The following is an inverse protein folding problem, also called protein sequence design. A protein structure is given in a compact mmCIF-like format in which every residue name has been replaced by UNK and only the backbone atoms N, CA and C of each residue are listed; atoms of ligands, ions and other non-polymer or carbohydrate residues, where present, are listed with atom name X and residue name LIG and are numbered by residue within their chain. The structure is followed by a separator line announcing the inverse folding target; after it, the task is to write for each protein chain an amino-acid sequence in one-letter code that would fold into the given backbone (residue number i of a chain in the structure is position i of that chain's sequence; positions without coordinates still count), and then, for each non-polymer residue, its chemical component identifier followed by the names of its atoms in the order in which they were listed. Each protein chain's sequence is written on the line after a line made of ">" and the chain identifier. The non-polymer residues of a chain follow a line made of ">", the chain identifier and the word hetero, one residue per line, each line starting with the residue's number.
data_IF_234638989478
#
_entry.id   IF_234638989478
#
_cell.length_a   1.000
_cell.length_b   1.000
_cell.length_c   1.000
_cell.angle_alpha   90.00
_cell.angle_beta   90.00
_cell.angle_gamma   90.00
#
_symmetry.space_group_name_H-M   'P 1'
#
loop_
_entity.id
_entity.type
_entity.pdbx_description
1 polymer ?
#
# COMPACT_ATOMS: atom_id res chain seq x y z
N UNK A 1 -32.79 -2.89 -13.59
CA UNK A 1 -33.32 -1.57 -13.01
C UNK A 1 -33.19 -0.50 -13.82
N UNK A 2 -34.03 0.42 -14.63
CA UNK A 2 -33.74 1.21 -15.33
C UNK A 2 -33.82 2.76 -14.42
N UNK A 3 -32.86 3.28 -13.80
CA UNK A 3 -33.19 3.96 -13.10
C UNK A 3 -32.41 5.30 -13.96
N UNK A 4 -33.30 6.40 -14.09
CA UNK A 4 -33.26 7.30 -15.39
C UNK A 4 -31.75 8.05 -14.73
N UNK A 5 -30.90 8.65 -15.58
CA UNK A 5 -29.56 9.29 -16.19
C UNK A 5 -29.69 10.38 -14.67
N UNK A 6 -30.75 10.79 -15.02
CA UNK A 6 -31.23 11.88 -14.15
C UNK A 6 -30.63 12.36 -12.84
N UNK A 7 -31.33 10.78 -12.32
CA UNK A 7 -31.06 10.20 -10.83
C UNK A 7 -29.88 9.94 -10.42
N UNK A 8 -28.89 9.95 -11.46
CA UNK A 8 -27.44 9.22 -10.87
C UNK A 8 -26.56 10.46 -10.06
N UNK A 9 -26.57 11.87 -10.45
CA UNK A 9 -25.78 12.79 -10.10
C UNK A 9 -26.03 12.73 -8.23
N UNK A 10 -27.69 12.58 -7.86
CA UNK A 10 -28.28 13.08 -6.72
C UNK A 10 -28.29 11.45 -6.02
N UNK A 11 -28.34 10.51 -6.66
CA UNK A 11 -27.89 8.75 -6.09
C UNK A 11 -26.53 8.89 -5.18
N UNK A 12 -25.45 9.37 -6.15
CA UNK A 12 -24.29 9.76 -5.89
C UNK A 12 -24.05 10.50 -4.15
N UNK A 13 -25.18 11.52 -4.56
CA UNK A 13 -24.47 12.55 -2.99
C UNK A 13 -25.72 12.33 -2.08
N UNK A 14 -26.59 11.46 -2.25
CA UNK A 14 -27.47 11.68 -1.03
C UNK A 14 -28.09 9.76 -0.84
N UNK A 15 -27.50 9.04 -2.02
CA UNK A 15 -28.30 7.93 -1.86
C UNK A 15 -29.41 7.43 -1.95
N UNK A 16 -30.43 8.75 -2.01
CA UNK A 16 -31.80 8.43 -2.42
C UNK A 16 -32.05 9.60 -3.03
N UNK A 17 -33.20 9.41 -4.12
CA UNK A 17 -33.90 10.41 -5.06
C UNK A 17 -35.59 10.01 -5.02
N UNK A 18 -36.50 10.93 -5.52
CA UNK A 18 -37.74 11.13 -5.76
C UNK A 18 -37.72 11.48 -6.97
N UNK A 19 -38.18 11.04 -8.47
CA UNK A 19 -38.71 11.56 -9.53
C UNK A 19 -39.70 11.05 -9.79
N UNK A 20 -40.68 11.67 -9.67
CA UNK A 20 -41.56 11.25 -10.80
C UNK A 20 -42.94 10.52 -9.81
N UNK A 21 -42.81 10.63 -8.58
CA UNK A 21 -43.42 9.98 -7.87
C UNK A 21 -42.79 8.18 -7.68
N UNK A 22 -41.68 8.39 -8.03
CA UNK A 22 -40.74 7.16 -7.84
C UNK A 22 -39.67 6.98 -6.74
N UNK A 23 -39.53 6.26 -6.09
CA UNK A 23 -38.20 6.30 -4.99
C UNK A 23 -37.08 5.51 -5.73
N UNK A 24 -35.80 6.31 -5.43
CA UNK A 24 -34.91 5.57 -6.04
C UNK A 24 -33.60 5.49 -4.81
N UNK A 25 -32.66 4.60 -5.22
CA UNK A 25 -31.99 3.95 -3.98
C UNK A 25 -30.60 3.90 -4.85
N UNK A 26 -29.58 3.67 -3.89
CA UNK A 26 -28.20 3.49 -4.56
C UNK A 26 -27.81 2.19 -5.18
N UNK A 27 -28.78 1.18 -3.89
CA UNK A 27 -28.31 -0.11 -3.99
C UNK A 27 -29.28 -0.57 -5.25
N UNK A 28 -29.82 0.16 -6.24
CA UNK A 28 -30.40 0.13 -7.35
C UNK A 28 -29.45 -0.14 -8.38
N UNK A 29 -28.68 0.74 -7.81
CA UNK A 29 -27.52 1.26 -9.82
C UNK A 29 -26.32 0.56 -8.99
N UNK A 30 -25.81 0.60 -7.40
CA UNK A 30 -24.79 -0.37 -7.13
C UNK A 30 -24.34 -1.56 -7.73
N UNK A 31 -23.02 -2.05 -7.74
CA UNK A 31 -22.97 -3.44 -7.95
C UNK A 31 -22.76 -3.59 -6.58
N UNK A 32 -22.27 -5.01 -6.22
CA UNK A 32 -21.59 -5.40 -4.95
C UNK A 32 -20.67 -4.71 -4.58
N UNK A 33 -20.70 -4.68 -2.89
CA UNK A 33 -19.25 -3.80 -2.40
C UNK A 33 -17.98 -4.53 -3.20
N UNK A 34 -16.88 -3.67 -3.83
CA UNK A 34 -15.66 -4.25 -3.99
C UNK A 34 -14.73 -4.08 -2.96
N UNK A 35 -13.64 -5.13 -2.91
CA UNK A 35 -12.36 -4.21 -2.12
C UNK A 35 -11.79 -3.43 -2.73
N UNK A 36 -11.60 -1.68 -2.66
CA UNK A 36 -10.09 -1.38 -2.76
C UNK A 36 -9.10 -1.14 -3.28
N UNK A 37 -8.57 -1.20 -3.87
CA UNK A 37 -6.80 -1.36 -4.13
C UNK A 37 -5.93 -0.09 -3.17
N UNK A 38 -5.16 -0.26 -2.39
CA UNK A 38 -4.48 0.34 -0.97
C UNK A 38 -2.92 -0.07 -1.65
N UNK A 39 -2.38 1.16 -1.66
CA UNK A 39 -0.92 1.18 -1.74
C UNK A 39 -0.46 2.42 -0.75
N UNK A 40 0.91 1.77 -0.03
CA UNK A 40 0.94 3.04 1.08
C UNK A 40 2.30 3.23 0.83
N UNK A 41 2.71 4.13 0.91
CA UNK A 41 4.53 4.77 0.77
C UNK A 41 4.82 5.32 1.82
N UNK A 42 6.02 4.87 2.41
CA UNK A 42 6.69 5.80 3.79
C UNK A 42 8.10 6.00 2.95
N UNK A 43 8.79 7.14 3.35
CA UNK A 43 9.91 7.64 3.04
C UNK A 43 10.28 8.90 4.33
N UNK A 44 11.41 8.77 4.32
CA UNK A 44 12.05 9.68 5.08
C UNK A 44 11.66 9.58 6.44
N UNK A 45 11.75 8.39 6.97
CA UNK A 45 11.41 7.98 8.61
C UNK A 45 11.69 6.86 9.21
N UNK A 46 11.80 7.33 10.57
CA UNK A 46 12.12 5.87 11.31
C UNK A 46 10.72 4.85 11.65
N UNK A 47 11.06 3.11 11.85
CA UNK A 47 10.17 2.44 12.35
C UNK A 47 8.93 3.19 13.33
N UNK A 48 7.87 3.30 13.07
CA UNK A 48 7.01 3.62 14.21
C UNK A 48 5.51 2.36 14.53
N UNK A 49 4.84 2.13 15.26
CA UNK A 49 3.57 1.55 15.20
C UNK A 49 2.42 2.25 14.45
N UNK A 50 2.33 2.90 13.83
CA UNK A 50 1.31 3.99 13.23
C UNK A 50 2.06 3.50 11.62
N UNK A 51 3.27 3.14 11.41
CA UNK A 51 3.54 3.09 10.06
C UNK A 51 3.12 1.75 9.50
N UNK A 52 3.10 0.24 10.56
CA UNK A 52 2.72 -0.75 10.23
C UNK A 52 1.09 -0.79 10.40
N UNK A 53 -0.06 0.06 11.45
CA UNK A 53 -1.00 0.27 11.39
C UNK A 53 -1.69 0.61 10.40
N UNK A 54 -0.81 1.86 9.47
CA UNK A 54 -1.49 2.35 8.36
C UNK A 54 -1.26 1.69 7.03
N UNK A 55 -0.11 1.04 6.93
CA UNK A 55 -0.16 -0.37 6.03
C UNK A 55 -0.43 -1.46 6.13
N UNK A 56 -1.55 -1.82 7.28
CA UNK A 56 -2.28 -2.77 7.09
C UNK A 56 -3.69 -2.72 6.07
N UNK A 57 -3.76 -3.92 5.21
CA UNK A 57 -4.52 -3.73 4.43
C UNK A 57 -4.45 -3.43 3.15
N UNK A 58 -2.58 -2.92 3.27
CA UNK A 58 -2.37 -2.66 1.67
C UNK A 58 -1.93 -4.08 0.59
N UNK A 59 -2.48 -3.57 -0.24
CA UNK A 59 -2.17 -4.46 -1.80
C UNK A 59 -0.86 -4.47 -2.42
N UNK A 60 -0.09 -3.45 -1.57
CA UNK A 60 1.60 -3.17 -1.38
C UNK A 60 1.82 -1.66 -0.50
N UNK A 61 3.01 -2.45 0.24
CA UNK A 61 3.33 -1.65 0.81
C UNK A 61 5.14 -0.95 0.21
N UNK A 62 5.00 -0.04 -0.18
CA UNK A 62 6.57 0.75 -0.57
C UNK A 62 7.05 1.72 0.73
N UNK A 63 8.73 0.74 1.08
CA UNK A 63 8.88 1.77 2.35
C UNK A 63 10.38 2.20 1.75
N UNK A 64 11.00 3.16 2.94
CA UNK A 64 12.36 2.78 2.01
C UNK A 64 13.13 2.24 3.31
N UNK A 65 14.34 2.13 2.85
CA UNK A 65 15.51 0.97 3.70
C UNK A 65 16.59 1.81 2.86
N UNK A 66 17.44 3.13 3.70
CA UNK A 66 18.38 3.45 3.49
C UNK A 66 19.22 2.50 3.89
N UNK A 67 19.61 1.64 4.17
CA UNK A 67 21.11 0.62 4.44
C UNK A 67 20.08 -0.44 4.16
N UNK A 68 21.22 -1.29 3.71
CA UNK A 68 21.27 -3.03 3.68
C UNK A 68 22.12 -3.62 4.85
N UNK A 69 23.08 -2.68 5.12
CA UNK A 69 24.11 -3.48 5.71
C UNK A 69 23.26 -3.22 7.59
N UNK A 70 22.87 -4.86 8.19
CA UNK A 70 23.04 -4.40 10.02
C UNK A 70 23.54 -3.70 10.84
N UNK A 71 25.02 -3.67 10.75
CA UNK A 71 25.63 -2.49 11.65
C UNK A 71 25.52 -1.04 11.05
N UNK A 72 24.76 -0.85 10.15
CA UNK A 72 24.58 0.40 10.31
C UNK A 72 22.78 0.78 10.82
N UNK A 73 22.67 0.33 11.60
CA UNK A 73 21.30 0.23 12.80
C UNK A 73 21.71 1.53 13.00
N UNK A 74 22.45 1.94 13.74
CA UNK A 74 22.65 2.98 14.59
C UNK A 74 22.88 4.36 13.97
N UNK A 75 23.46 4.34 12.35
CA UNK A 75 23.88 5.65 11.53
C UNK A 75 22.17 5.85 11.25
N UNK A 76 21.10 4.47 10.92
CA UNK A 76 19.85 4.91 10.35
C UNK A 76 18.91 5.80 11.76
N UNK A 77 19.34 5.29 12.70
CA UNK A 77 18.74 5.65 13.99
C UNK A 77 19.16 7.33 13.79
N UNK A 78 20.15 7.72 14.12
CA UNK A 78 20.93 8.89 13.80
C UNK A 78 20.67 10.08 12.96
N UNK A 79 20.37 9.36 11.87
CA UNK A 79 19.74 9.80 10.40
C UNK A 79 18.61 9.97 10.08
N UNK A 80 17.57 9.52 11.01
CA UNK A 80 16.23 9.50 11.15
C UNK A 80 15.68 8.77 9.82
N UNK A 81 16.01 7.60 9.15
CA UNK A 81 15.80 6.41 8.80
C UNK A 81 15.88 4.95 8.91
N UNK A 82 15.15 3.87 7.97
CA UNK A 82 15.58 2.66 8.36
C UNK A 82 16.63 2.11 7.47
N UNK A 83 16.76 0.82 8.12
CA UNK A 83 17.36 -0.44 7.86
C UNK A 83 16.38 -1.13 6.30
N UNK A 84 16.75 -1.75 5.95
CA UNK A 84 16.32 -2.92 5.18
C UNK A 84 15.49 -4.00 5.72
N UNK A 85 15.93 -4.25 7.16
CA UNK A 85 15.65 -5.18 8.23
C UNK A 85 14.12 -5.14 9.33
N UNK A 86 14.57 -2.89 9.49
CA UNK A 86 13.39 -2.48 10.22
C UNK A 86 12.14 -2.46 9.15
N UNK A 87 12.48 -2.07 7.77
CA UNK A 87 11.11 -1.93 7.13
C UNK A 87 10.80 -3.14 6.86
N UNK A 88 11.15 -4.37 6.92
CA UNK A 88 10.53 -5.98 6.45
C UNK A 88 10.10 -6.22 7.78
N UNK A 89 10.09 -5.82 8.65
CA UNK A 89 9.55 -5.84 10.30
C UNK A 89 8.39 -5.16 10.38
N UNK A 90 8.37 -4.16 9.99
CA UNK A 90 7.07 -3.11 9.10
C UNK A 90 6.17 -3.78 8.48
N UNK A 91 6.47 -4.42 7.24
CA UNK A 91 5.76 -5.19 6.33
C UNK A 91 5.41 -6.60 7.44
N UNK A 92 6.24 -6.91 7.91
CA UNK A 92 4.91 -8.31 8.44
C UNK A 92 4.67 -8.48 9.66
N UNK A 93 4.88 -7.08 10.26
CA UNK A 93 3.90 -6.49 11.52
C UNK A 93 1.83 -5.91 10.92
N UNK A 94 2.84 -5.31 9.90
CA UNK A 94 1.47 -4.99 9.00
C UNK A 94 0.41 -6.31 8.27
N UNK A 95 1.03 -7.09 8.03
CA UNK A 95 0.64 -8.29 7.11
C UNK A 95 0.76 -7.80 5.57
N UNK A 96 0.84 -6.97 5.33
CA UNK A 96 0.59 -7.07 3.73
C UNK A 96 1.48 -8.03 3.09
N UNK A 97 1.11 -7.98 1.67
CA UNK A 97 1.15 -9.15 0.91
C UNK A 97 2.84 -8.85 0.26
N UNK A 98 3.02 -7.97 -0.27
CA UNK A 98 4.47 -7.83 -1.08
C UNK A 98 4.56 -6.35 -0.40
N UNK A 99 6.38 -6.22 -0.41
CA UNK A 99 7.21 -4.95 0.85
C UNK A 99 8.43 -4.58 -1.00
N UNK A 100 8.06 -3.58 -1.32
CA UNK A 100 8.73 -2.71 -2.16
C UNK A 100 10.33 -1.81 -1.63
N UNK A 101 11.73 -1.98 -1.06
CA UNK A 101 11.97 -1.32 -0.66
C UNK A 101 12.67 0.04 -1.43
N UNK A 102 12.88 0.83 -1.10
CA UNK A 102 13.13 2.31 -1.77
C UNK A 102 14.41 2.91 -0.96
N UNK A 103 14.44 4.28 -1.85
CA UNK A 103 15.03 5.73 -1.32
C UNK A 103 16.64 5.07 -0.26
N UNK A 104 17.56 4.19 -0.90
CA UNK A 104 18.69 3.43 -0.62
C UNK A 104 19.65 4.88 -0.52
N UNK A 105 20.61 4.81 0.34
CA UNK A 105 21.69 5.64 0.49
C UNK A 105 22.46 5.56 -0.75
N UNK A 106 22.72 6.65 -0.72
CA UNK A 106 23.36 6.76 -2.53
C UNK A 106 25.22 5.55 -2.49
N UNK A 107 25.42 5.45 -0.82
CA UNK A 107 26.91 4.59 -1.10
C UNK A 107 26.54 2.96 -1.19
N UNK A 108 25.20 2.67 -1.67
CA UNK A 108 24.51 1.06 -1.56
C UNK A 108 24.52 0.92 -2.98
N UNK A 109 25.43 0.21 -3.33
CA UNK A 109 25.24 0.07 -4.61
C UNK A 109 24.39 -1.99 -4.84
N UNK A 110 24.76 -2.15 -4.59
CA UNK A 110 23.72 -3.81 -4.67
C UNK A 110 22.66 -3.92 -3.33
N UNK A 111 21.24 -3.58 -3.69
CA UNK A 111 20.55 -4.06 -2.58
C UNK A 111 20.44 -5.59 -2.52
N UNK A 112 20.26 -5.79 -3.78
CA UNK A 112 20.11 -7.42 -3.53
C UNK A 112 20.72 -7.99 -2.66
N UNK A 113 21.87 -8.03 -2.45
CA UNK A 113 22.92 -8.50 -1.93
C UNK A 113 22.29 -8.97 -0.41
N UNK A 114 21.14 -8.19 0.15
CA UNK A 114 21.02 -8.10 1.15
C UNK A 114 19.49 -9.18 1.49
N UNK A 115 19.29 -9.36 0.34
CA UNK A 115 17.76 -9.83 0.08
C UNK A 115 17.54 -11.17 0.66
N UNK A 116 18.50 -12.00 0.78
CA UNK A 116 18.57 -13.44 1.25
C UNK A 116 18.18 -13.38 2.89
N UNK A 117 19.08 -12.07 3.81
CA UNK A 117 18.56 -12.39 5.09
C UNK A 117 17.39 -11.37 5.27
N UNK A 118 17.31 -10.29 4.33
CA UNK A 118 15.68 -9.46 4.74
C UNK A 118 14.44 -10.49 4.48
N UNK A 119 14.32 -11.56 4.12
CA UNK A 119 13.27 -12.34 3.32
C UNK A 119 13.06 -13.66 4.15
N UNK A 120 13.96 -13.70 5.70
CA UNK A 120 13.83 -13.91 6.38
C UNK A 120 12.66 -13.34 7.65
N UNK A 121 13.07 -12.42 7.28
CA UNK A 121 11.74 -11.50 8.08
C UNK A 121 10.59 -11.90 7.68
N UNK A 122 10.47 -11.34 6.08
CA UNK A 122 9.78 -10.75 5.14
C UNK A 122 9.80 -11.21 3.96
N UNK A 123 9.12 -12.71 3.18
CA UNK A 123 9.66 -13.28 2.34
C UNK A 123 9.42 -12.83 1.22
N UNK A 124 8.41 -11.79 1.01
CA UNK A 124 7.82 -11.40 -0.37
C UNK A 124 8.32 -9.83 -0.22
N UNK A 125 9.88 -9.52 -0.26
CA UNK A 125 10.48 -8.08 -0.27
C UNK A 125 11.12 -8.40 -1.29
N UNK A 126 10.91 -6.93 -2.00
CA UNK A 126 11.43 -7.00 -3.43
C UNK A 126 12.34 -5.11 -3.16
N UNK A 127 13.42 -5.45 -3.63
CA UNK A 127 14.90 -3.93 -3.85
C UNK A 127 13.98 -3.95 -5.51
N UNK A 128 13.36 -2.34 -4.83
CA UNK A 128 12.89 -1.45 -5.60
C UNK A 128 13.93 -0.96 -7.01
N UNK A 129 13.49 -0.66 -7.46
CA UNK A 129 14.66 0.24 -9.22
C UNK A 129 13.43 0.68 -9.70
N UNK A 130 14.31 1.82 -10.49
CA UNK A 130 13.59 2.97 -11.39
C UNK A 130 13.10 2.68 -12.43
N UNK A 131 12.09 3.05 -12.87
CA UNK A 131 10.86 2.23 -13.52
C UNK A 131 10.30 1.27 -13.21
N UNK A 132 10.44 0.67 -12.24
CA UNK A 132 9.67 -0.73 -11.78
C UNK A 132 8.32 -0.28 -11.67
N UNK A 133 7.30 -0.89 -12.10
CA UNK A 133 6.22 -1.05 -11.97
C UNK A 133 5.01 -2.21 -11.36
N UNK A 134 4.16 -1.62 -10.77
CA UNK A 134 3.26 -2.69 -11.09
C UNK A 134 1.54 -2.78 -11.10
N UNK A 135 1.02 -3.47 -11.32
CA UNK A 135 -0.43 -3.11 -12.13
C UNK A 135 -1.31 -3.69 -11.08
N UNK A 136 -2.65 -3.13 -10.83
CA UNK A 136 -3.59 -3.52 -10.19
C UNK A 136 -4.64 -3.55 -10.89
N UNK A 137 -5.18 -4.68 -11.09
CA UNK A 137 -6.52 -4.87 -11.64
C UNK A 137 -7.94 -5.02 -10.50
N UNK A 138 -9.06 -4.64 -10.45
CA UNK A 138 -10.20 -5.23 -9.78
C UNK A 138 -10.68 -6.49 -10.25
N UNK A 139 -10.54 -7.45 -9.50
CA UNK A 139 -11.81 -8.84 -9.29
C UNK A 139 -12.71 -8.61 -10.28
N UNK A 140 -12.27 -9.18 -11.39
CA UNK A 140 -13.97 -8.98 -12.32
C UNK A 140 -14.69 -9.99 -11.19
N UNK A 141 -15.66 -9.29 -11.21
CA UNK A 141 -17.25 -10.19 -10.73
C UNK A 141 -17.52 -11.48 -11.25
N UNK A 142 -17.25 -12.36 -10.35
CA UNK A 142 -17.27 -13.89 -10.87
C UNK A 142 -18.62 -14.58 -10.74
#
# INVERSE_FOLDING_TARGET
>A
NHVPMKAWSSLQKSGRVELEGRVYTSDMVLGPERKGIKVTYCTDSRPTARIAEQAAGSDLFICEGMYGEKEKAASAREKKHMTFYEAAELAAKAGVPELWLTHYSPSLIRPDMYMDDVRKIFANTIPGKDRMFREFVFEADS
#
